data_IF_073111060885
#
_entry.id   IF_073111060885
#
_cell.length_a   1.000
_cell.length_b   1.000
_cell.length_c   1.000
_cell.angle_alpha   90.00
_cell.angle_beta   90.00
_cell.angle_gamma   90.00
#
_symmetry.space_group_name_H-M   'P 1'
#
loop_
_entity.id
_entity.type
_entity.pdbx_description
1 polymer ?
#
# COMPACT_ATOMS: atom_id res chain seq x y z
N UNK A 1 21.16 -3.50 -21.04
CA UNK A 1 20.34 -3.13 -19.65
C UNK A 1 19.87 -4.39 -19.32
N UNK A 2 20.37 -4.84 -17.89
CA UNK A 2 20.33 -6.12 -17.38
C UNK A 2 18.82 -6.19 -17.13
N UNK A 3 18.38 -7.06 -17.31
CA UNK A 3 16.99 -7.94 -17.47
C UNK A 3 16.11 -7.23 -15.64
N UNK A 4 14.51 -7.37 -15.72
CA UNK A 4 13.92 -7.67 -15.24
C UNK A 4 13.73 -8.87 -14.11
N UNK A 5 13.72 -8.70 -12.98
CA UNK A 5 13.22 -10.04 -12.15
C UNK A 5 12.19 -10.71 -11.69
N UNK A 6 11.33 -9.42 -11.43
CA UNK A 6 9.83 -10.11 -10.89
C UNK A 6 9.08 -8.50 -11.71
N UNK A 7 7.86 -9.65 -12.51
CA UNK A 7 7.44 -8.76 -13.40
C UNK A 7 5.81 -8.54 -12.41
N UNK A 8 6.23 -8.23 -11.38
CA UNK A 8 5.07 -7.36 -10.47
C UNK A 8 5.48 -5.97 -10.68
N UNK A 9 4.49 -4.69 -10.92
CA UNK A 9 4.57 -3.01 -10.46
C UNK A 9 4.56 -2.88 -9.62
N UNK A 10 5.81 -2.18 -9.52
CA UNK A 10 5.72 -1.67 -7.86
C UNK A 10 5.73 -0.14 -8.12
N UNK A 11 4.47 0.41 -6.86
CA UNK A 11 4.20 1.73 -6.59
C UNK A 11 5.41 2.33 -5.69
N UNK A 12 5.72 3.27 -5.69
CA UNK A 12 6.70 4.02 -4.73
C UNK A 12 5.86 5.20 -4.65
N UNK A 13 5.60 5.93 -3.06
CA UNK A 13 4.75 7.05 -2.80
C UNK A 13 6.08 7.56 -2.11
N UNK A 14 6.43 8.82 -2.53
CA UNK A 14 7.28 9.49 -1.68
C UNK A 14 7.22 11.36 -1.72
N UNK A 15 8.14 11.98 -0.87
CA UNK A 15 7.97 12.89 -0.83
C UNK A 15 9.27 13.87 -1.23
N UNK A 16 10.45 14.29 0.05
CA UNK A 16 11.32 14.96 0.56
C UNK A 16 12.22 14.36 1.43
N UNK A 17 12.27 13.06 1.38
CA UNK A 17 13.41 12.11 2.67
C UNK A 17 14.07 11.72 1.56
N UNK A 18 14.96 12.25 1.24
CA UNK A 18 16.00 11.37 0.44
C UNK A 18 16.84 9.82 0.60
N UNK A 19 17.45 10.04 1.71
CA UNK A 19 18.39 9.24 2.86
C UNK A 19 17.37 8.01 3.12
N UNK A 20 16.15 8.00 3.01
CA UNK A 20 15.21 7.01 3.88
C UNK A 20 14.77 6.32 2.30
N UNK A 21 14.11 7.13 1.46
CA UNK A 21 13.88 6.69 -0.16
C UNK A 21 15.22 5.82 -0.38
N UNK A 22 16.67 6.43 -0.11
CA UNK A 22 17.41 6.28 -0.77
C UNK A 22 17.69 4.35 -0.63
N UNK A 23 17.20 4.01 0.76
CA UNK A 23 17.42 2.22 1.05
C UNK A 23 15.68 1.76 0.50
N UNK A 24 14.98 2.40 0.59
CA UNK A 24 13.69 1.72 -0.16
C UNK A 24 13.99 1.39 -1.48
N UNK A 25 14.68 2.11 -2.27
CA UNK A 25 14.98 1.91 -3.60
C UNK A 25 16.35 1.23 -3.97
N UNK A 26 17.66 1.25 -2.79
CA UNK A 26 18.37 0.13 -3.28
C UNK A 26 17.43 -1.42 -3.55
N UNK A 27 16.54 -1.29 -2.84
CA UNK A 27 16.02 -2.75 -2.50
C UNK A 27 14.77 -3.46 -3.67
N UNK A 28 14.47 -1.90 -4.15
CA UNK A 28 13.98 -1.76 -5.46
C UNK A 28 14.58 -1.90 -6.42
N UNK A 29 16.09 -1.90 -6.52
CA UNK A 29 17.00 -1.57 -7.73
C UNK A 29 17.33 -3.36 -7.98
N UNK A 30 17.61 -3.60 -6.22
CA UNK A 30 18.02 -4.95 -6.23
C UNK A 30 17.21 -6.20 -6.38
N UNK A 31 15.55 -5.95 -6.62
CA UNK A 31 14.81 -6.59 -7.16
C UNK A 31 14.19 -6.62 -8.46
N UNK A 32 14.64 -5.34 -9.11
CA UNK A 32 14.32 -5.49 -10.41
C UNK A 32 12.95 -5.47 -10.93
N UNK A 33 11.54 -4.60 -10.40
CA UNK A 33 10.76 -5.03 -11.29
C UNK A 33 10.57 -4.57 -12.53
N UNK A 34 9.56 -5.16 -13.04
CA UNK A 34 9.27 -4.93 -14.74
C UNK A 34 9.34 -3.53 -14.78
N UNK A 35 8.24 -2.47 -13.60
CA UNK A 35 7.41 -1.70 -13.88
C UNK A 35 7.49 -0.73 -12.35
N UNK A 36 7.97 0.21 -13.09
CA UNK A 36 7.83 1.19 -11.78
C UNK A 36 6.54 2.64 -12.07
N UNK A 37 5.95 2.54 -10.93
CA UNK A 37 5.34 3.67 -10.47
C UNK A 37 5.93 4.31 -9.62
N UNK A 38 6.34 5.63 -9.98
CA UNK A 38 6.59 7.04 -9.12
C UNK A 38 5.68 7.76 -8.69
N UNK A 39 5.40 8.11 -7.84
CA UNK A 39 4.30 9.14 -7.28
C UNK A 39 5.34 9.78 -6.25
N UNK A 40 5.43 11.32 -6.74
CA UNK A 40 5.82 12.53 -5.74
C UNK A 40 4.88 13.49 -5.55
N UNK A 41 4.33 13.29 -3.96
CA UNK A 41 3.96 14.68 -3.79
C UNK A 41 4.73 16.13 -3.78
N UNK A 42 3.99 17.21 -3.65
CA UNK A 42 4.62 18.19 -4.12
C UNK A 42 4.64 19.16 -2.81
N UNK A 43 5.98 19.98 -3.37
CA UNK A 43 6.11 21.21 -2.35
C UNK A 43 5.02 22.02 -1.27
N UNK A 44 5.59 21.92 -0.19
CA UNK A 44 4.27 22.68 0.90
C UNK A 44 5.30 24.17 0.49
N UNK A 45 6.65 24.34 0.32
CA UNK A 45 7.04 25.61 0.26
C UNK A 45 8.37 25.50 -0.98
N UNK A 46 9.11 26.73 -1.16
CA UNK A 46 10.21 26.39 -1.86
C UNK A 46 11.08 25.78 -0.58
N UNK A 47 11.25 25.77 0.61
CA UNK A 47 12.00 24.97 1.36
C UNK A 47 12.27 22.98 1.01
N UNK A 48 11.21 22.67 0.54
CA UNK A 48 11.14 21.45 0.28
C UNK A 48 11.80 21.33 -1.09
N UNK A 49 11.95 22.13 -2.26
CA UNK A 49 12.36 21.75 -3.45
C UNK A 49 13.77 21.27 -3.79
N UNK A 50 15.00 21.38 -2.67
CA UNK A 50 15.84 20.32 -2.72
C UNK A 50 16.15 18.75 -2.65
N UNK A 51 14.90 18.49 -1.20
CA UNK A 51 14.62 17.37 -0.52
C UNK A 51 14.06 16.60 -1.82
N UNK A 52 12.98 16.99 -2.73
CA UNK A 52 12.17 16.87 -3.88
C UNK A 52 12.92 16.41 -5.00
N UNK A 53 14.17 17.48 -5.22
CA UNK A 53 14.68 16.76 -6.32
C UNK A 53 15.62 15.99 -6.20
N UNK A 54 16.15 15.83 -4.79
CA UNK A 54 17.32 14.88 -4.48
C UNK A 54 16.70 13.08 -4.45
N UNK A 55 15.24 13.24 -4.04
CA UNK A 55 14.56 12.28 -4.13
C UNK A 55 14.28 11.48 -5.54
N UNK A 56 13.96 12.74 -6.90
CA UNK A 56 14.24 12.17 -8.23
C UNK A 56 15.58 11.67 -8.33
N UNK A 57 16.40 12.36 -7.92
CA UNK A 57 17.93 11.26 -8.45
C UNK A 57 18.08 10.30 -8.13
N UNK A 58 17.35 10.25 -6.95
CA UNK A 58 17.21 8.17 -5.98
C UNK A 58 16.60 7.66 -7.17
N UNK A 59 15.72 7.82 -7.31
CA UNK A 59 14.71 6.82 -8.28
C UNK A 59 14.80 6.94 -9.81
N UNK A 60 15.48 7.49 -10.10
CA UNK A 60 16.09 7.69 -11.63
C UNK A 60 17.15 6.85 -11.66
N UNK A 61 17.87 6.54 -10.66
CA UNK A 61 18.83 5.19 -11.00
C UNK A 61 18.36 3.78 -11.02
N UNK A 62 18.04 3.84 -12.10
CA UNK A 62 17.49 2.87 -13.05
C UNK A 62 18.31 2.07 -13.72
N UNK A 63 18.82 1.10 -13.70
CA UNK A 63 19.89 0.53 -14.46
C UNK A 63 19.65 -1.47 -15.11
N UNK A 64 17.88 -1.28 -15.29
CA UNK A 64 17.64 -2.37 -15.36
C UNK A 64 16.27 -1.90 -16.56
N UNK A 65 16.17 -3.17 -17.38
CA UNK A 65 14.58 -3.41 -18.32
C UNK A 65 13.26 -3.16 -17.42
N UNK A 66 13.37 -1.81 -17.66
CA UNK A 66 12.24 -1.34 -16.60
C UNK A 66 10.96 -0.48 -17.36
N UNK A 67 9.82 -0.42 -17.66
CA UNK A 67 8.70 0.48 -17.90
C UNK A 67 8.30 1.35 -16.56
N UNK A 68 8.64 2.65 -16.57
CA UNK A 68 8.38 3.87 -15.55
C UNK A 68 7.33 4.85 -15.97
N UNK A 69 6.68 5.13 -14.93
CA UNK A 69 5.30 5.99 -14.91
C UNK A 69 5.47 7.20 -13.93
N UNK A 70 5.58 7.90 -13.92
CA UNK A 70 5.76 9.31 -13.20
C UNK A 70 4.65 10.21 -12.78
N UNK A 71 4.20 10.51 -11.33
CA UNK A 71 3.03 11.60 -11.08
C UNK A 71 3.89 12.33 -10.41
N UNK A 72 4.30 13.65 -10.31
CA UNK A 72 4.62 14.01 -9.62
C UNK A 72 4.03 15.57 -9.95
N UNK A 73 3.40 15.88 -7.87
CA UNK A 73 2.34 16.67 -7.62
C UNK A 73 3.70 18.16 -8.21
N UNK A 74 2.57 19.04 -8.75
CA UNK A 74 3.38 20.56 -8.51
C UNK A 74 2.85 21.13 -6.96
N UNK A 75 1.74 20.46 -6.49
CA UNK A 75 1.37 21.25 -4.66
C UNK A 75 1.48 19.94 -4.08
N UNK A 76 1.63 20.28 -3.01
CA UNK A 76 1.39 19.38 -1.38
C UNK A 76 -0.13 19.13 -1.44
N UNK A 77 -0.53 17.47 -1.59
CA UNK A 77 -1.88 17.34 -1.05
C UNK A 77 -1.95 16.57 0.23
N UNK A 78 -0.51 15.97 0.86
CA UNK A 78 -0.31 15.84 2.43
C UNK A 78 -0.53 14.07 1.74
N UNK A 79 -0.36 13.07 2.99
CA UNK A 79 -0.48 11.99 2.70
C UNK A 79 -1.53 11.15 2.18
N UNK A 80 -2.43 11.79 3.12
CA UNK A 80 -4.34 11.80 2.45
C UNK A 80 -4.34 13.17 1.90
N UNK A 81 -4.88 12.76 0.64
CA UNK A 81 -5.32 11.66 0.07
C UNK A 81 -3.88 10.94 -0.95
N UNK A 82 -2.95 11.46 -1.09
CA UNK A 82 -1.85 11.24 -1.79
C UNK A 82 -1.79 9.62 -1.80
N UNK A 83 -1.60 9.02 -0.77
CA UNK A 83 -1.65 7.37 -0.74
C UNK A 83 -2.98 7.01 -1.74
N UNK A 84 -4.33 7.53 -1.75
CA UNK A 84 -5.65 7.37 -2.09
C UNK A 84 -5.27 7.12 -4.13
N UNK A 85 -4.63 8.97 -3.85
CA UNK A 85 -4.28 9.21 -5.15
C UNK A 85 -3.54 8.33 -6.16
N UNK A 86 -2.48 7.66 -5.38
CA UNK A 86 -1.21 7.31 -6.47
C UNK A 86 -1.75 6.11 -6.20
N UNK A 87 -2.69 5.04 -5.33
CA UNK A 87 -2.74 3.79 -5.74
C UNK A 87 -3.81 3.18 -6.82
N UNK A 88 -4.74 4.25 -6.78
CA UNK A 88 -5.72 4.54 -7.91
C UNK A 88 -5.22 4.46 -8.93
N UNK A 89 -4.34 5.74 -8.97
CA UNK A 89 -3.66 5.79 -10.62
C UNK A 89 -2.88 4.76 -11.31
N UNK A 90 -2.18 4.23 -9.97
CA UNK A 90 -1.44 2.55 -10.73
C UNK A 90 -1.92 1.77 -11.03
N UNK A 91 -3.22 1.65 -10.54
CA UNK A 91 -3.97 0.45 -10.70
C UNK A 91 -4.95 0.73 -11.27
N UNK A 92 -5.19 2.01 -12.22
CA UNK A 92 -5.70 2.03 -13.51
C UNK A 92 -5.12 1.48 -14.27
N UNK A 93 -3.79 1.35 -14.29
CA UNK A 93 -2.68 0.25 -15.69
C UNK A 93 -2.71 -0.66 -15.49
N UNK A 94 -2.67 -1.61 -14.34
CA UNK A 94 -2.20 -2.80 -14.02
C UNK A 94 -3.45 -3.31 -13.18
N UNK A 95 -3.35 -4.64 -13.11
CA UNK A 95 -4.18 -5.38 -12.23
C UNK A 95 -3.52 -5.88 -10.84
N UNK A 96 -2.54 -5.65 -10.58
CA UNK A 96 -1.49 -5.95 -9.52
C UNK A 96 -0.36 -5.34 -9.62
N UNK A 97 0.09 -4.66 -8.16
CA UNK A 97 0.55 -4.18 -7.79
C UNK A 97 1.10 -4.26 -6.29
N UNK A 98 2.85 -3.84 -6.21
CA UNK A 98 3.58 -3.71 -4.48
C UNK A 98 2.69 -2.09 -4.52
N UNK A 99 2.84 -2.11 -3.35
CA UNK A 99 2.84 -0.81 -2.39
C UNK A 99 3.89 -0.36 -2.15
N UNK A 100 4.57 0.49 -1.71
CA UNK A 100 6.05 0.80 -0.48
C UNK A 100 5.97 2.31 -0.26
N UNK A 101 5.79 2.84 0.59
CA UNK A 101 6.59 4.54 1.22
C UNK A 101 7.52 4.76 1.42
N UNK A 102 8.13 5.70 1.62
CA UNK A 102 9.61 6.03 1.08
C UNK A 102 10.15 5.67 2.86
N UNK A 103 9.70 5.05 3.50
CA UNK A 103 10.66 4.91 4.60
C UNK A 103 9.86 3.25 4.95
N UNK A 104 9.07 2.24 3.91
CA UNK A 104 9.54 1.06 3.85
C UNK A 104 10.13 0.33 3.05
N UNK A 105 11.22 -0.18 3.69
CA UNK A 105 12.54 -0.42 3.81
C UNK A 105 12.44 -2.37 3.37
N UNK A 106 11.74 -2.48 2.33
CA UNK A 106 11.71 -4.43 2.18
C UNK A 106 12.70 -5.21 1.60
N UNK A 107 12.76 -6.24 2.37
CA UNK A 107 13.31 -7.73 1.86
C UNK A 107 13.28 -7.94 0.64
N UNK A 108 14.64 -7.78 -0.05
CA UNK A 108 14.23 -8.57 -1.17
C UNK A 108 13.67 -9.79 -1.41
N UNK A 109 13.27 -10.65 -0.83
CA UNK A 109 12.24 -11.82 -1.04
C UNK A 109 10.91 -11.69 -0.97
N UNK A 110 10.71 -10.04 -0.57
CA UNK A 110 9.28 -9.48 -0.12
C UNK A 110 8.75 -9.30 -1.69
N UNK A 111 9.43 -9.15 -3.14
CA UNK A 111 9.04 -9.01 -4.19
C UNK A 111 8.29 -10.59 -4.71
N UNK A 112 9.16 -11.05 -4.53
CA UNK A 112 9.24 -12.87 -5.13
C UNK A 112 7.78 -13.65 -4.48
N UNK A 113 7.70 -13.12 -2.97
CA UNK A 113 6.18 -13.02 -1.80
C UNK A 113 5.37 -12.90 -2.32
N UNK A 114 5.05 -11.64 -2.73
CA UNK A 114 4.33 -11.01 -3.49
C UNK A 114 4.06 -11.32 -4.72
N UNK A 115 4.84 -11.46 -5.10
CA UNK A 115 4.13 -12.55 -6.95
C UNK A 115 3.74 -13.37 -6.55
N UNK A 116 4.09 -14.32 -6.50
CA UNK A 116 3.39 -16.06 -5.57
C UNK A 116 2.23 -15.79 -5.34
N UNK A 117 1.97 -14.76 -4.29
CA UNK A 117 0.49 -14.84 -3.72
C UNK A 117 -0.54 -13.91 -4.35
N UNK A 118 0.33 -12.96 -5.08
CA UNK A 118 -0.75 -12.02 -6.15
C UNK A 118 -0.83 -13.06 -6.83
N UNK A 119 -0.28 -14.13 -8.19
CA UNK A 119 -0.70 -15.01 -8.87
C UNK A 119 -1.51 -16.23 -8.19
N UNK A 120 -1.28 -16.64 -7.26
CA UNK A 120 -1.62 -17.75 -6.21
C UNK A 120 -3.55 -17.41 -5.82
N UNK A 121 -3.40 -16.23 -5.51
CA UNK A 121 -4.60 -15.65 -5.00
C UNK A 121 -5.48 -14.68 -5.93
N UNK A 122 -4.70 -14.77 -7.24
CA UNK A 122 -5.92 -13.99 -8.48
C UNK A 122 -7.19 -13.82 -8.42
N UNK A 123 -7.60 -15.05 -8.55
CA UNK A 123 -9.11 -15.41 -8.27
C UNK A 123 -10.19 -15.30 -6.75
N UNK A 124 -9.42 -15.32 -5.68
CA UNK A 124 -9.72 -15.71 -5.11
C UNK A 124 -10.54 -14.47 -4.12
N UNK A 125 -11.74 -14.29 -4.11
CA UNK A 125 -12.32 -12.79 -3.82
C UNK A 125 -12.02 -12.64 -2.55
N UNK A 126 -11.69 -13.54 -1.66
CA UNK A 126 -11.75 -13.38 -0.19
C UNK A 126 -10.20 -13.06 0.87
N UNK A 127 -9.55 -13.07 -0.56
CA UNK A 127 -8.01 -12.14 0.00
C UNK A 127 -7.46 -11.01 -0.42
N UNK A 128 -7.47 -9.39 -0.01
CA UNK A 128 -8.29 -8.73 -0.34
C UNK A 128 -6.36 -7.83 -0.17
N UNK A 129 -4.98 -8.57 0.45
CA UNK A 129 -4.32 -7.88 0.94
C UNK A 129 -2.99 -8.83 1.09
N UNK A 130 -2.21 -8.76 0.62
CA UNK A 130 -0.81 -9.35 0.88
C UNK A 130 0.01 -8.13 1.83
N UNK A 131 0.35 -8.43 3.27
CA UNK A 131 1.09 -7.41 4.02
C UNK A 131 2.84 -8.14 3.74
N UNK A 132 3.66 -6.81 3.84
CA UNK A 132 4.77 -7.29 4.33
C UNK A 132 5.42 -7.19 5.66
N UNK A 133 4.59 -6.30 6.40
CA UNK A 133 5.00 -6.26 7.77
C UNK A 133 4.14 -7.00 8.69
N UNK A 134 5.01 -7.54 9.83
CA UNK A 134 4.23 -8.65 10.63
C UNK A 134 4.72 -8.15 11.95
N UNK A 135 4.11 -7.64 12.85
CA UNK A 135 3.96 -7.22 14.17
C UNK A 135 5.30 -8.27 15.14
N UNK A 136 4.62 -9.35 14.84
CA UNK A 136 5.10 -10.10 15.95
C UNK A 136 7.08 -10.47 15.37
N UNK A 137 7.47 -10.06 14.39
CA UNK A 137 9.21 -10.26 13.99
C UNK A 137 8.85 -11.51 13.46
N UNK A 138 8.53 -12.75 14.06
CA UNK A 138 8.61 -13.93 14.00
C UNK A 138 7.54 -14.53 14.65
N UNK A 139 6.14 -14.83 13.76
CA UNK A 139 4.72 -15.59 14.53
C UNK A 139 5.45 -17.00 15.04
N UNK A 140 5.28 -17.30 16.18
CA UNK A 140 4.99 -18.41 16.90
C UNK A 140 4.15 -19.74 16.63
N UNK A 141 4.49 -20.84 16.23
CA UNK A 141 3.77 -22.31 16.23
C UNK A 141 2.98 -22.02 14.49
N UNK A 142 3.16 -21.11 14.13
CA UNK A 142 2.97 -21.25 12.18
C UNK A 142 4.09 -22.15 11.78
N UNK A 143 3.33 -23.38 11.27
CA UNK A 143 4.38 -24.25 10.69
C UNK A 143 5.05 -23.97 8.98
N UNK A 144 4.25 -22.79 8.55
CA UNK A 144 4.01 -22.27 6.88
C UNK A 144 4.76 -20.95 7.01
N UNK A 145 4.83 -20.29 5.73
CA UNK A 145 5.77 -18.73 5.23
C UNK A 145 4.93 -18.12 5.71
N UNK A 146 3.60 -18.27 5.91
CA UNK A 146 2.62 -17.06 6.06
C UNK A 146 0.88 -17.50 6.95
N UNK A 147 0.13 -16.59 7.00
CA UNK A 147 -0.96 -17.12 7.49
C UNK A 147 -2.24 -15.73 7.11
N UNK A 148 -2.88 -16.13 7.71
CA UNK A 148 -4.43 -14.95 7.18
C UNK A 148 -4.91 -14.79 8.47
N UNK A 149 -5.22 -13.29 7.98
CA UNK A 149 -5.67 -12.10 9.49
C UNK A 149 -6.61 -11.65 8.70
N UNK A 150 -7.73 -11.05 9.61
CA UNK A 150 -8.89 -10.57 9.57
C UNK A 150 -8.71 -8.62 9.77
N UNK A 151 -7.12 -8.14 9.72
CA UNK A 151 -7.04 -7.44 9.81
C UNK A 151 -5.68 -7.31 8.95
N UNK A 152 -5.06 -6.14 8.54
CA UNK A 152 -3.32 -5.58 8.05
C UNK A 152 -2.90 -4.64 8.34
N UNK A 153 -1.63 -4.72 8.25
CA UNK A 153 -1.04 -3.32 8.38
C UNK A 153 -0.29 -2.73 6.57
N UNK A 154 -0.18 -1.39 6.75
CA UNK A 154 -0.23 -0.76 5.29
C UNK A 154 1.49 -0.58 5.11
N UNK A 155 2.09 -0.90 6.06
CA UNK A 155 3.76 -0.93 5.72
C UNK A 155 4.28 -2.33 4.90
N UNK A 156 4.55 -1.60 3.64
CA UNK A 156 4.82 -2.42 2.38
C UNK A 156 3.77 -3.90 2.05
N UNK A 157 3.14 -3.67 0.90
CA UNK A 157 2.23 -4.81 1.17
C UNK A 157 1.68 -4.61 -0.71
N UNK A 158 0.79 -5.51 -1.00
CA UNK A 158 0.11 -5.41 -2.62
C UNK A 158 -0.93 -5.97 -2.33
N UNK A 159 -1.68 -5.77 -3.58
CA UNK A 159 -2.82 -6.36 -3.70
C UNK A 159 -3.40 -6.21 -5.40
N UNK A 160 -4.51 -6.18 -5.74
CA UNK A 160 -5.13 -6.31 -7.08
C UNK A 160 -6.25 -5.23 -6.96
N UNK A 161 -6.50 -4.58 -8.53
CA UNK A 161 -7.37 -3.88 -9.09
C UNK A 161 -8.79 -3.71 -8.44
N UNK A 162 -9.09 -5.63 -8.79
CA UNK A 162 -10.37 -5.84 -8.30
C UNK A 162 -10.38 -5.80 -6.74
N UNK A 163 -10.04 -5.47 -5.77
CA UNK A 163 -9.78 -4.90 -4.29
C UNK A 163 -10.02 -3.14 -4.63
N UNK A 164 -8.88 -2.63 -5.10
CA UNK A 164 -8.92 -1.44 -5.31
C UNK A 164 -10.35 -0.68 -5.43
N UNK A 165 -10.53 -1.12 -6.46
CA UNK A 165 -11.93 -1.07 -7.70
C UNK A 165 -13.19 -0.57 -6.32
N UNK A 166 -13.20 -1.55 -5.19
CA UNK A 166 -14.26 -1.61 -4.40
C UNK A 166 -14.05 -0.53 -3.52
N UNK A 167 -13.20 0.29 -3.11
CA UNK A 167 -12.93 1.45 -2.27
C UNK A 167 -14.35 2.66 -2.61
N UNK A 168 -14.16 3.39 -1.35
CA UNK A 168 -15.39 4.18 -1.05
C UNK A 168 -14.82 5.70 -0.98
N UNK A 169 -14.05 6.61 -1.53
CA UNK A 169 -13.68 7.91 -1.10
C UNK A 169 -14.64 8.69 -0.71
N UNK A 170 -15.85 8.46 -0.84
CA UNK A 170 -17.35 9.23 -0.69
C UNK A 170 -17.80 8.78 0.93
N UNK A 171 -17.63 7.55 1.21
CA UNK A 171 -18.14 7.02 2.69
C UNK A 171 -19.45 7.04 2.80
N UNK A 172 -19.94 6.32 1.42
CA UNK A 172 -21.80 6.51 1.62
C UNK A 172 -22.31 5.48 2.25
N UNK A 173 -21.09 4.35 2.50
CA UNK A 173 -21.71 3.62 3.42
C UNK A 173 -22.36 4.10 4.62
N UNK A 174 -22.13 5.13 5.83
CA UNK A 174 -22.27 5.96 6.67
C UNK A 174 -23.67 6.55 6.51
N UNK A 175 -23.84 6.43 4.96
CA UNK A 175 -25.83 7.39 4.61
C UNK A 175 -26.45 6.21 4.49
N UNK A 176 -26.17 4.83 4.52
CA UNK A 176 -26.88 3.87 4.52
C UNK A 176 -27.32 3.11 6.31
N UNK A 177 -28.57 3.11 6.87
CA UNK A 177 -28.94 2.57 7.91
C UNK A 177 -28.39 1.33 7.90
N UNK A 178 -28.76 0.39 6.59
CA UNK A 178 -28.35 -1.51 6.84
C UNK A 178 -26.68 -1.22 6.95
N UNK A 179 -26.17 -0.56 6.42
CA UNK A 179 -24.56 -0.95 6.04
C UNK A 179 -23.84 -0.57 7.50
N UNK A 180 -24.45 0.87 8.22
CA UNK A 180 -24.22 1.02 9.45
C UNK A 180 -24.53 0.06 10.06
N UNK A 181 -25.52 -0.56 9.84
CA UNK A 181 -25.59 -1.84 11.05
C UNK A 181 -25.27 -2.86 10.88
N UNK A 182 -24.94 -3.32 9.69
CA UNK A 182 -23.66 -4.31 9.27
C UNK A 182 -22.61 -4.09 9.89
N UNK A 183 -21.60 -2.54 9.18
CA UNK A 183 -20.34 -2.41 9.91
C UNK A 183 -20.34 -2.25 11.41
N UNK A 184 -21.10 -1.79 11.98
CA UNK A 184 -21.31 -1.88 14.05
C UNK A 184 -21.04 -3.36 14.32
N UNK A 185 -22.23 -4.14 13.74
CA UNK A 185 -22.17 -5.63 13.96
C UNK A 185 -20.76 -6.47 13.43
N UNK A 186 -20.38 -6.42 12.73
CA UNK A 186 -18.67 -6.55 12.16
C UNK A 186 -17.40 -6.16 13.03
N UNK A 187 -17.55 -4.60 13.14
CA UNK A 187 -16.66 -4.26 14.25
C UNK A 187 -16.62 -4.94 15.68
N UNK A 188 -18.19 -5.34 16.30
CA UNK A 188 -18.02 -5.89 17.55
C UNK A 188 -17.80 -7.39 17.56
N UNK A 189 -17.87 -7.98 16.69
CA UNK A 189 -17.92 -9.47 16.09
C UNK A 189 -16.08 -9.96 16.17
N UNK A 190 -15.69 -9.14 15.05
CA UNK A 190 -14.30 -9.01 15.10
C UNK A 190 -13.23 -8.52 16.23
N UNK A 191 -13.82 -7.79 17.11
CA UNK A 191 -13.53 -7.09 18.28
C UNK A 191 -12.74 -5.91 17.19
N UNK A 192 -12.42 -5.67 16.48
CA UNK A 192 -11.93 -4.78 15.55
C UNK A 192 -11.82 -3.11 17.09
N UNK A 193 -11.21 -1.89 16.40
CA UNK A 193 -10.97 -1.00 17.27
C UNK A 193 -12.38 -0.36 17.33
N UNK A 194 -12.38 0.27 18.66
CA UNK A 194 -14.00 0.68 18.86
C UNK A 194 -14.28 2.40 18.87
N UNK A 195 -13.05 3.07 18.14
CA UNK A 195 -13.42 4.78 17.35
C UNK A 195 -13.05 3.68 15.90
N UNK A 196 -13.33 2.88 14.93
CA UNK A 196 -13.31 2.84 13.63
C UNK A 196 -14.32 3.53 13.01
N UNK A 197 -15.52 3.42 13.16
CA UNK A 197 -16.83 4.02 12.74
C UNK A 197 -16.70 5.78 13.76
N UNK A 198 -16.25 5.94 14.00
CA UNK A 198 -15.95 7.39 14.65
C UNK A 198 -15.12 8.02 13.41
N UNK A 199 -14.22 7.37 13.21
CA UNK A 199 -13.02 7.77 12.69
C UNK A 199 -13.40 8.03 10.73
N UNK A 200 -14.25 7.01 10.91
CA UNK A 200 -14.88 6.76 9.32
C UNK A 200 -15.58 8.24 9.18
N UNK A 201 -16.50 8.46 10.39
CA UNK A 201 -17.04 10.12 9.83
C UNK A 201 -16.31 11.27 10.07
N UNK A 202 -15.03 11.01 11.23
CA UNK A 202 -14.48 12.22 10.68
C UNK A 202 -13.43 12.25 9.72
N UNK A 203 -13.30 11.30 9.32
CA UNK A 203 -12.57 11.32 7.87
C UNK A 203 -13.34 11.96 6.64
N UNK A 204 -14.41 11.89 6.60
CA UNK A 204 -15.62 11.82 5.49
C UNK A 204 -16.08 13.34 5.79
N UNK A 205 -16.07 14.23 7.03
CA UNK A 205 -16.35 15.43 7.15
C UNK A 205 -14.66 16.41 7.13
N UNK A 206 -14.00 15.59 6.76
CA UNK A 206 -12.64 16.52 6.04
C UNK A 206 -12.40 16.67 4.36
N UNK A 207 -13.66 15.44 3.90
CA UNK A 207 -13.67 15.68 2.33
C UNK A 207 -12.42 15.29 1.65
N UNK A 208 -11.91 14.54 2.03
CA UNK A 208 -10.53 14.02 2.19
C UNK A 208 -10.65 12.13 1.87
N UNK A 209 -10.09 11.89 0.61
CA UNK A 209 -9.89 10.09 0.82
C UNK A 209 -8.96 9.53 1.81
N UNK A 210 -9.31 9.27 2.71
CA UNK A 210 -8.17 8.46 3.93
C UNK A 210 -7.84 6.96 3.28
N UNK A 211 -7.16 6.68 2.52
CA UNK A 211 -6.85 5.09 2.19
C UNK A 211 -7.17 4.11 3.07
N UNK A 212 -6.32 4.28 4.24
CA UNK A 212 -6.35 3.46 5.51
C UNK A 212 -7.74 2.98 5.77
N UNK A 213 -8.56 3.36 5.93
CA UNK A 213 -10.12 3.61 6.49
C UNK A 213 -10.75 3.49 5.40
N UNK A 214 -10.54 3.89 4.25
CA UNK A 214 -11.36 3.44 3.27
C UNK A 214 -11.34 1.56 2.70
N UNK A 215 -10.13 1.47 2.98
CA UNK A 215 -9.63 -0.03 2.70
C UNK A 215 -10.18 -0.90 4.13
N UNK A 216 -10.05 -0.83 5.22
CA UNK A 216 -10.66 -1.56 6.24
C UNK A 216 -12.07 -1.41 6.17
N UNK A 217 -12.57 -0.62 5.96
CA UNK A 217 -14.10 -0.88 5.36
C UNK A 217 -14.31 -1.58 4.39
N UNK A 218 -13.99 -1.71 3.38
CA UNK A 218 -13.54 -2.46 2.34
C UNK A 218 -13.65 -4.17 2.86
N UNK A 219 -12.35 -4.13 3.11
CA UNK A 219 -11.89 -5.47 3.73
C UNK A 219 -13.51 -6.13 4.07
N UNK A 220 -13.97 -5.18 5.77
CA UNK A 220 -14.88 -5.64 6.46
C UNK A 220 -16.25 -6.10 5.67
N UNK A 221 -16.66 -5.00 4.69
CA UNK A 221 -17.89 -5.44 4.22
C UNK A 221 -17.72 -6.99 3.19
N UNK A 222 -16.46 -6.89 3.02
CA UNK A 222 -16.12 -7.80 2.22
C UNK A 222 -15.98 -9.60 2.45
N UNK A 223 -15.49 -9.14 3.83
CA UNK A 223 -14.98 -10.56 4.83
C UNK A 223 -13.91 -10.61 4.20
N UNK A 224 -13.27 -9.92 3.66
CA UNK A 224 -11.53 -10.27 3.07
C UNK A 224 -10.88 -10.37 4.31
N UNK A 225 -9.87 -11.12 3.93
CA UNK A 225 -8.59 -11.64 4.64
C UNK A 225 -7.48 -10.96 4.35
N UNK A 226 -6.54 -10.41 4.75
CA UNK A 226 -4.95 -10.39 4.66
C UNK A 226 -4.16 -11.60 4.96
N UNK A 227 -3.12 -11.98 3.95
CA UNK A 227 -1.85 -12.92 3.91
C UNK A 227 -0.83 -11.92 4.69
N UNK A 228 -0.40 -12.92 5.84
CA UNK A 228 0.50 -12.14 6.77
C UNK A 228 2.02 -12.89 6.46
N UNK A 229 2.89 -12.54 5.89
CA UNK A 229 4.05 -13.38 6.49
C UNK A 229 4.62 -14.09 7.73
N UNK A 230 5.48 -14.80 7.93
CA UNK A 230 5.06 -15.45 9.28
C UNK A 230 6.63 -14.86 10.00
N UNK A 231 7.36 -14.80 8.94
CA UNK A 231 8.91 -13.69 9.19
C UNK A 231 8.28 -11.86 8.47
N UNK A 232 8.88 -11.40 9.38
CA UNK A 232 8.50 -9.89 8.66
C UNK A 232 9.34 -9.64 7.78
N UNK A 233 9.11 -8.87 6.60
CA UNK A 233 9.75 -8.76 5.42
C UNK A 233 10.02 -7.15 5.40
N UNK A 234 9.53 -6.07 6.10
CA UNK A 234 9.27 -4.74 5.99
C UNK A 234 10.42 -3.90 7.23
N UNK A 235 11.08 -3.26 7.01
CA UNK A 235 11.81 -2.59 7.89
C UNK A 235 11.11 -1.05 7.67
N UNK A 236 10.47 -0.72 8.60
CA UNK A 236 9.64 1.05 8.45
C UNK A 236 10.97 1.55 9.11
N UNK A 237 11.18 2.95 8.29
CA UNK A 237 12.12 4.01 9.20
C UNK A 237 11.72 5.00 9.81
N UNK A 238 10.43 5.51 9.93
CA UNK A 238 9.96 6.35 10.52
C UNK A 238 8.70 7.23 10.41
#
# INVERSE_FOLDING_TARGET
MKPFLVDVPVLILFFNRPQQLSQVFEQVRNARPSKLFLYQDGPRSEHDLPGIKACREVTDQIDWDCEVHRMYQEKNYGCDPSEYISQKWAFSMVDKCIVLEDDDVPSVSFFTFCKEMLDKYEQDPRITMIAGFNNEEITPGVPYDYFFASTFSIWGWASWKRVIDQWDEHYTFLEDKFNMQQLEQLVKERKFRKDFIYMCHRHKENNKAYYETIFHASMLFNSGLAIVPTRNMINNLG
#
